data_IF_772725728958
#
_entry.id   IF_772725728958
#
_cell.length_a   1.000
_cell.length_b   1.000
_cell.length_c   1.000
_cell.angle_alpha   90.00
_cell.angle_beta   90.00
_cell.angle_gamma   90.00
#
_symmetry.space_group_name_H-M   'P 1'
#
loop_
_entity.id
_entity.type
_entity.pdbx_description
1 polymer ?
#
# COMPACT_ATOMS: atom_id res chain seq x y z
N UNK A 1 14.07 1.55 10.66
CA UNK A 1 13.59 0.70 9.84
C UNK A 1 12.31 1.77 8.67
N UNK A 2 11.81 3.14 9.07
CA UNK A 2 11.10 4.15 8.33
C UNK A 2 11.55 3.92 6.82
N UNK A 3 13.25 3.90 6.57
CA UNK A 3 13.73 4.58 5.41
C UNK A 3 13.54 3.04 4.45
N UNK A 4 13.64 2.13 5.41
CA UNK A 4 13.21 0.61 4.29
C UNK A 4 11.67 0.54 3.91
N UNK A 5 10.60 0.85 4.77
CA UNK A 5 9.18 1.40 4.71
C UNK A 5 9.43 2.19 3.44
N UNK A 6 9.98 3.59 3.72
CA UNK A 6 10.27 4.79 2.35
C UNK A 6 10.56 4.25 1.11
N UNK A 7 11.77 3.30 1.20
CA UNK A 7 12.49 2.99 -0.31
C UNK A 7 11.42 2.28 -0.72
N UNK A 8 10.43 1.10 -0.05
CA UNK A 8 9.50 0.34 -0.57
C UNK A 8 8.23 1.09 -1.09
N UNK A 9 7.73 2.11 -0.40
CA UNK A 9 6.75 2.96 -1.04
C UNK A 9 7.05 3.53 -2.29
N UNK A 10 8.30 4.65 -2.52
CA UNK A 10 9.33 4.57 -3.48
C UNK A 10 9.40 3.96 -5.01
N UNK A 11 9.41 2.49 -4.49
CA UNK A 11 9.75 1.55 -5.49
C UNK A 11 8.56 1.10 -5.66
N UNK A 12 7.58 1.35 -5.08
CA UNK A 12 5.96 0.80 -5.72
C UNK A 12 5.77 1.88 -7.15
N UNK A 13 6.11 3.35 -6.64
CA UNK A 13 5.55 4.38 -7.68
C UNK A 13 6.40 4.52 -8.74
N UNK A 14 7.97 4.25 -8.91
CA UNK A 14 8.87 3.77 -10.05
C UNK A 14 8.13 2.62 -10.64
N UNK A 15 7.68 1.82 -10.35
CA UNK A 15 6.85 0.55 -11.24
C UNK A 15 5.77 1.60 -12.39
N UNK A 16 5.08 2.67 -11.71
CA UNK A 16 3.73 3.43 -12.50
C UNK A 16 4.72 4.32 -13.73
N UNK A 17 5.81 4.68 -13.46
CA UNK A 17 6.38 6.04 -14.38
C UNK A 17 6.51 5.48 -15.90
N UNK A 18 6.13 6.22 -16.39
CA UNK A 18 6.37 6.15 -18.21
C UNK A 18 4.57 5.23 -18.59
N UNK A 19 4.17 5.05 -18.05
CA UNK A 19 2.84 3.91 -18.40
C UNK A 19 1.10 4.73 -18.69
N UNK A 20 0.60 4.56 -19.58
CA UNK A 20 -0.46 5.27 -19.23
C UNK A 20 -1.44 4.69 -19.02
N UNK A 21 -2.64 5.31 -18.89
CA UNK A 21 -3.73 4.31 -17.57
C UNK A 21 -4.20 3.60 -18.25
N UNK A 22 -4.70 3.04 -19.20
CA UNK A 22 -4.94 1.90 -19.70
C UNK A 22 -3.81 0.66 -19.02
N UNK A 23 -2.74 0.98 -19.60
CA UNK A 23 -1.73 -0.20 -19.23
C UNK A 23 -1.37 -0.36 -17.45
N UNK A 24 -1.58 1.13 -16.80
CA UNK A 24 -1.79 0.66 -15.18
C UNK A 24 -2.85 -0.08 -14.65
N UNK A 25 -4.17 0.33 -15.65
CA UNK A 25 -5.54 -0.64 -15.15
C UNK A 25 -5.30 -2.04 -15.30
N UNK A 26 -4.42 -2.27 -16.70
CA UNK A 26 -4.85 -3.52 -17.08
C UNK A 26 -4.60 -4.59 -16.08
N UNK A 27 -5.75 -5.89 -16.01
CA UNK A 27 -5.43 -6.80 -14.80
C UNK A 27 -4.52 -7.55 -16.08
N UNK A 28 -3.22 -8.12 -14.90
CA UNK A 28 -1.93 -8.98 -15.64
C UNK A 28 -1.89 -10.53 -15.38
N UNK A 29 -2.93 -10.68 -13.75
CA UNK A 29 -2.76 -11.94 -13.50
C UNK A 29 -4.39 -12.56 -13.70
N UNK A 30 -4.71 -14.08 -13.43
CA UNK A 30 -5.75 -14.65 -13.51
C UNK A 30 -6.50 -14.01 -11.90
N UNK A 31 -5.88 -13.47 -11.01
CA UNK A 31 -7.02 -12.71 -9.99
C UNK A 31 -7.06 -11.31 -9.98
N UNK A 32 -6.77 -10.95 -11.55
CA UNK A 32 -7.05 -9.61 -12.07
C UNK A 32 -6.46 -8.33 -11.47
N UNK A 33 -5.14 -8.76 -11.14
CA UNK A 33 -4.45 -7.83 -10.32
C UNK A 33 -3.39 -6.81 -11.78
N UNK A 34 -3.60 -5.31 -11.01
CA UNK A 34 -3.34 -4.47 -11.93
C UNK A 34 -2.30 -3.56 -10.64
N UNK A 35 -1.26 -2.77 -11.46
CA UNK A 35 -0.31 -1.71 -10.84
C UNK A 35 -1.38 -0.99 -10.27
N UNK A 36 -2.61 -0.25 -10.96
CA UNK A 36 -3.43 0.54 -9.84
C UNK A 36 -4.01 0.19 -8.82
N UNK A 37 -4.41 -1.51 -8.86
CA UNK A 37 -4.97 -2.33 -7.81
C UNK A 37 -3.84 -2.65 -7.02
N UNK A 38 -2.41 -2.53 -7.11
CA UNK A 38 -1.57 -2.57 -5.62
C UNK A 38 -1.31 -1.68 -5.44
N UNK A 39 -1.91 -0.38 -6.05
CA UNK A 39 -1.60 0.92 -5.13
C UNK A 39 -2.76 1.07 -4.29
N UNK A 40 -3.73 0.62 -4.91
CA UNK A 40 -5.29 0.85 -4.12
C UNK A 40 -4.88 0.06 -2.90
N UNK A 41 -4.55 -1.42 -3.02
CA UNK A 41 -4.60 -2.08 -1.82
C UNK A 41 -3.69 -1.55 -0.74
N UNK A 42 -2.30 -1.14 -1.06
CA UNK A 42 -1.56 -0.40 -0.26
C UNK A 42 -1.62 0.27 0.21
N UNK A 43 -2.64 1.42 -0.27
CA UNK A 43 -3.17 2.60 0.55
C UNK A 43 -4.28 2.28 1.39
N UNK A 44 -4.98 1.06 1.08
CA UNK A 44 -5.96 0.71 2.73
C UNK A 44 -4.98 -0.22 3.54
N UNK A 45 -4.26 -0.58 2.98
CA UNK A 45 -3.03 -1.71 4.61
C UNK A 45 -2.18 -0.34 4.95
N UNK A 46 -1.76 0.17 4.55
CA UNK A 46 -1.33 1.69 4.93
C UNK A 46 -2.09 2.12 6.19
N UNK A 47 -3.49 2.52 5.94
CA UNK A 47 -4.14 3.02 6.61
C UNK A 47 -4.75 2.15 7.90
N UNK A 48 -5.04 0.73 7.52
CA UNK A 48 -5.70 -0.20 8.31
C UNK A 48 -4.54 -0.55 9.32
N UNK A 49 -3.42 -0.79 9.23
CA UNK A 49 -2.17 -0.87 10.41
C UNK A 49 -1.67 0.72 11.15
N UNK A 50 -1.32 1.45 10.19
CA UNK A 50 -0.76 2.68 11.24
C UNK A 50 -1.86 3.59 11.45
N UNK A 51 -2.92 4.24 11.12
CA UNK A 51 -4.06 4.48 11.22
C UNK A 51 -5.25 4.07 12.28
N UNK A 52 -5.76 3.09 11.71
CA UNK A 52 -6.87 2.19 12.53
C UNK A 52 -6.63 1.40 13.43
N UNK A 53 -5.26 0.76 13.70
CA UNK A 53 -4.60 -0.54 14.84
C UNK A 53 -3.73 0.50 15.21
N UNK A 54 -2.97 0.66 14.76
CA UNK A 54 -2.00 1.80 15.79
C UNK A 54 -2.37 2.89 16.36
N UNK A 55 -2.94 3.89 14.89
CA UNK A 55 -3.24 5.07 16.55
C UNK A 55 -4.28 5.18 16.68
N UNK A 56 -5.74 4.40 16.30
CA UNK A 56 -6.73 3.97 17.21
C UNK A 56 -7.75 5.00 16.25
N UNK A 57 -7.63 5.89 15.33
CA UNK A 57 -8.40 6.97 14.39
C UNK A 57 -9.62 6.04 13.96
N UNK A 58 -10.42 6.99 14.48
CA UNK A 58 -11.84 6.59 13.89
C UNK A 58 -11.94 6.81 12.28
N UNK A 59 -11.30 7.17 11.55
CA UNK A 59 -11.22 7.51 10.19
C UNK A 59 -11.78 6.26 9.14
N UNK A 60 -12.55 6.19 8.10
CA UNK A 60 -12.97 5.23 7.90
C UNK A 60 -11.69 5.01 6.70
N UNK A 61 -11.56 3.47 6.12
CA UNK A 61 -10.90 2.94 4.90
C UNK A 61 -10.76 3.98 3.83
N UNK A 62 -10.12 4.29 3.07
CA UNK A 62 -9.98 4.75 1.99
C UNK A 62 -11.18 4.38 0.89
N UNK A 63 -11.20 3.65 0.69
CA UNK A 63 -11.88 2.60 0.02
C UNK A 63 -13.02 1.31 0.08
N UNK A 64 -13.37 1.65 1.33
CA UNK A 64 -14.59 1.34 2.16
C UNK A 64 -13.50 -0.10 2.89
N UNK A 65 -14.20 -0.54 3.93
CA UNK A 65 -14.16 -1.96 3.90
C UNK A 65 -14.58 -3.16 3.86
N UNK A 66 -14.36 -3.46 2.20
CA UNK A 66 -15.11 -4.94 1.35
C UNK A 66 -13.38 -5.18 0.47
N UNK A 67 -12.71 -6.63 1.14
CA UNK A 67 -11.71 -6.74 0.88
C UNK A 67 -11.93 -7.20 -0.55
N UNK A 68 -12.49 -7.20 -1.23
CA UNK A 68 -12.98 -7.91 -2.65
C UNK A 68 -12.52 -6.78 -3.59
N UNK A 69 -13.07 -5.16 -3.08
CA UNK A 69 -12.77 -4.13 -3.79
C UNK A 69 -11.34 -3.85 -3.82
N UNK A 70 -10.61 -3.81 -2.54
CA UNK A 70 -9.43 -3.77 -2.67
C UNK A 70 -8.54 -3.89 -3.81
N UNK A 71 -8.29 -4.67 -4.43
CA UNK A 71 -6.98 -4.61 -5.70
C UNK A 71 -8.09 -4.29 -7.28
N UNK A 72 -9.10 -3.64 -6.64
CA UNK A 72 -10.03 -3.24 -7.83
C UNK A 72 -9.70 -1.62 -8.55
N UNK A 73 -9.36 -1.20 -9.25
CA UNK A 73 -9.50 0.30 -9.84
C UNK A 73 -10.53 0.27 -10.52
N UNK A 74 -11.39 0.98 -9.69
CA UNK A 74 -13.34 1.20 -10.91
C UNK A 74 -12.91 1.98 -11.76
N UNK A 75 -13.65 2.33 -12.48
CA UNK A 75 -14.04 3.31 -13.48
C UNK A 75 -13.98 4.71 -13.32
N UNK A 76 -14.34 5.39 -11.91
CA UNK A 76 -14.40 6.61 -11.26
C UNK A 76 -13.01 6.46 -10.46
N UNK A 77 -12.03 5.53 -10.18
CA UNK A 77 -11.01 5.82 -9.78
C UNK A 77 -9.54 6.18 -10.73
N UNK A 78 -9.49 7.50 -10.71
CA UNK A 78 -8.39 8.11 -11.74
C UNK A 78 -7.19 7.90 -11.02
N UNK A 79 -6.29 7.76 -12.03
CA UNK A 79 -4.89 7.29 -11.47
C UNK A 79 -3.86 8.59 -10.98
N UNK A 80 -4.60 9.73 -11.37
CA UNK A 80 -3.86 10.49 -10.07
C UNK A 80 -4.75 10.75 -8.94
N UNK A 81 -5.91 10.32 -8.81
CA UNK A 81 -6.64 10.35 -7.66
C UNK A 81 -5.90 9.22 -6.57
N UNK A 82 -5.51 7.88 -6.85
CA UNK A 82 -5.22 6.58 -6.38
C UNK A 82 -3.63 7.23 -5.86
N UNK A 83 -2.89 7.66 -6.78
CA UNK A 83 -1.17 8.09 -6.18
C UNK A 83 -1.29 9.29 -5.11
N UNK A 84 -2.12 9.92 -5.91
CA UNK A 84 -2.45 11.18 -4.42
C UNK A 84 -2.74 10.83 -2.96
N UNK A 85 -4.29 9.85 -3.15
CA UNK A 85 -4.53 9.30 -2.01
C UNK A 85 -3.44 7.87 -0.82
N UNK A 86 -2.55 8.12 -1.72
CA UNK A 86 -1.54 6.50 -1.39
C UNK A 86 -0.61 7.40 -0.64
N UNK A 87 0.38 8.54 -0.84
CA UNK A 87 1.06 9.97 -0.76
C UNK A 87 0.47 10.34 0.38
N UNK A 88 -0.81 10.78 0.15
CA UNK A 88 -1.38 11.31 1.97
C UNK A 88 -1.49 10.54 2.84
N UNK A 89 -1.47 9.13 2.51
CA UNK A 89 -1.51 7.92 3.70
C UNK A 89 -0.40 7.77 3.77
N UNK A 90 0.20 7.29 3.44
CA UNK A 90 2.16 7.64 3.74
C UNK A 90 2.57 8.89 4.37
N UNK A 91 2.07 10.12 4.16
CA UNK A 91 2.82 10.97 4.54
C UNK A 91 2.15 10.99 6.34
N UNK A 92 0.46 10.80 6.35
CA UNK A 92 0.28 10.35 7.55
C UNK A 92 0.65 9.08 8.30
N UNK A 93 0.74 8.38 7.93
CA UNK A 93 1.26 7.41 8.55
C UNK A 93 2.86 7.46 9.65
N UNK A 94 3.55 8.17 8.39
CA UNK A 94 5.23 8.94 8.77
C UNK A 94 4.71 9.87 10.22
N UNK A 95 4.14 10.46 10.30
CA UNK A 95 3.65 11.43 11.44
C UNK A 95 3.23 10.51 12.64
N UNK A 96 2.24 9.39 12.46
CA UNK A 96 1.87 8.80 13.16
C UNK A 96 3.15 7.96 14.23
N UNK A 97 3.69 6.77 13.20
CA UNK A 97 5.17 6.48 13.63
C UNK A 97 5.95 7.29 14.08
N UNK A 98 6.08 8.92 13.72
CA UNK A 98 7.68 9.25 14.58
C UNK A 98 7.03 10.60 15.77
N UNK A 99 5.97 9.82 16.23
CA UNK A 99 5.33 10.38 17.05
C UNK A 99 5.72 9.07 18.42
N UNK A 100 5.63 7.65 17.95
CA UNK A 100 5.56 6.50 18.61
C UNK A 100 6.47 6.00 18.91
N UNK A 101 7.02 5.23 19.95
CA UNK A 101 7.83 4.41 20.29
C UNK A 101 7.72 2.80 19.70
N UNK A 102 9.05 2.41 19.17
CA UNK A 102 9.38 1.10 18.36
C UNK A 102 8.35 -0.09 19.54
N UNK A 103 8.34 -0.06 21.06
CA UNK A 103 7.88 -1.08 21.67
C UNK A 103 6.86 -0.70 22.33
N UNK A 104 6.33 0.35 21.41
CA UNK A 104 4.46 0.62 21.94
C UNK A 104 3.75 -0.42 22.13
N UNK A 105 3.12 -1.40 22.98
CA UNK A 105 2.40 -2.27 23.09
C UNK A 105 0.69 -1.69 22.14
N UNK A 106 0.24 -2.38 21.58
CA UNK A 106 -1.04 -2.46 20.85
C UNK A 106 -2.20 -3.52 21.15
N UNK A 107 -3.25 -3.93 21.14
CA UNK A 107 -4.37 -4.88 20.73
C UNK A 107 -4.61 -4.92 19.55
N UNK A 108 -4.70 -5.77 18.72
CA UNK A 108 -5.32 -5.34 17.66
C UNK A 108 -6.63 -5.97 17.39
N UNK A 109 -7.67 -5.87 16.88
CA UNK A 109 -9.13 -6.03 16.50
C UNK A 109 -9.35 -7.27 17.06
N UNK A 110 -8.50 -8.11 16.50
CA UNK A 110 -8.29 -9.58 17.17
C UNK A 110 -7.81 -10.22 18.06
N UNK A 111 -7.30 -9.30 19.23
CA UNK A 111 -7.24 -9.42 20.72
C UNK A 111 -5.76 -9.89 20.31
N UNK A 112 -5.08 -10.30 19.92
CA UNK A 112 -3.51 -10.42 19.37
C UNK A 112 -2.77 -8.98 20.60
N UNK A 113 -1.46 -9.12 20.41
CA UNK A 113 -0.97 -8.17 21.04
C UNK A 113 0.38 -7.68 19.89
N UNK A 114 0.25 -6.62 19.46
CA UNK A 114 1.75 -5.92 18.61
C UNK A 114 1.71 -4.97 18.92
N UNK A 115 3.21 -4.61 18.59
CA UNK A 115 4.11 -3.44 19.01
C UNK A 115 4.58 -2.49 17.58
N UNK A 116 4.58 -1.43 17.55
CA UNK A 116 5.44 -0.77 16.59
C UNK A 116 6.14 -1.19 15.45
N UNK A 117 7.14 -1.91 16.18
CA UNK A 117 7.97 -2.52 15.39
C UNK A 117 7.55 -4.02 14.86
N UNK A 118 6.86 -4.84 14.86
CA UNK A 118 6.21 -5.81 14.43
C UNK A 118 5.58 -5.13 13.80
N UNK A 119 4.44 -4.06 13.66
CA UNK A 119 3.77 -3.72 12.43
C UNK A 119 4.80 -2.62 11.25
N UNK A 120 5.77 -2.05 11.43
CA UNK A 120 6.62 -1.53 10.92
C UNK A 120 7.49 -2.98 10.03
N UNK A 121 7.72 -3.80 10.55
CA UNK A 121 8.73 -5.13 9.94
C UNK A 121 7.33 -5.78 8.96
N UNK A 122 5.82 -6.14 9.17
CA UNK A 122 5.19 -6.21 8.55
C UNK A 122 4.60 -5.71 7.12
N UNK A 123 4.41 -4.27 7.87
CA UNK A 123 5.02 -2.97 6.18
C UNK A 123 5.87 -3.06 5.86
N UNK A 124 6.86 -3.56 5.65
CA UNK A 124 7.92 -3.39 4.87
C UNK A 124 7.59 -4.96 3.74
N UNK A 125 7.53 -6.04 4.94
CA UNK A 125 7.11 -7.43 3.64
C UNK A 125 6.12 -7.34 3.12
N UNK A 126 5.07 -7.04 3.46
CA UNK A 126 3.87 -7.03 2.90
C UNK A 126 4.33 -6.08 1.59
N UNK A 127 4.70 -4.35 1.64
CA UNK A 127 4.94 -3.72 0.62
C UNK A 127 6.51 -4.30 -0.44
N UNK A 128 7.30 -4.81 0.17
CA UNK A 128 8.28 -5.67 -1.15
C UNK A 128 7.75 -6.86 -1.51
N UNK A 129 6.31 -7.59 -1.06
CA UNK A 129 5.57 -8.83 -1.89
C UNK A 129 5.17 -8.01 -2.95
N UNK A 130 4.43 -7.11 -2.53
CA UNK A 130 3.52 -6.35 -3.46
C UNK A 130 4.13 -6.07 -4.38
N UNK A 131 5.97 -5.05 -4.55
CA UNK A 131 6.47 -4.87 -5.44
C UNK A 131 6.92 -5.80 -6.22
N UNK A 132 7.35 -7.02 -5.52
CA UNK A 132 7.92 -8.29 -6.25
C UNK A 132 6.48 -8.97 -7.62
N UNK A 133 5.47 -8.36 -7.21
CA UNK A 133 4.29 -8.77 -7.98
C UNK A 133 3.84 -7.65 -9.43
N UNK A 134 4.44 -6.07 -8.99
CA UNK A 134 4.74 -5.50 -9.55
C UNK A 134 5.65 -5.39 -10.69
N UNK A 135 6.70 -5.66 -10.26
CA UNK A 135 7.81 -6.26 -10.75
C UNK A 135 7.23 -7.03 -12.04
N UNK A 136 6.71 -8.41 -11.92
CA UNK A 136 6.16 -9.35 -13.08
C UNK A 136 5.46 -8.83 -13.79
N UNK A 137 4.43 -7.57 -13.41
CA UNK A 137 3.31 -6.90 -14.19
C UNK A 137 3.99 -5.76 -15.10
N UNK A 138 5.06 -5.29 -14.58
CA UNK A 138 5.75 -4.42 -14.91
C UNK A 138 6.58 -4.82 -16.43
N UNK A 139 6.90 -6.20 -16.20
CA UNK A 139 7.69 -6.93 -17.37
C UNK A 139 7.17 -7.34 -18.77
N UNK A 140 6.30 -7.76 -17.87
CA UNK A 140 4.77 -8.14 -19.13
C UNK A 140 4.02 -6.92 -19.80
N UNK A 141 4.07 -5.60 -19.30
CA UNK A 141 3.35 -4.65 -19.90
C UNK A 141 4.58 -4.09 -20.97
N UNK A 142 5.75 -4.00 -20.56
CA UNK A 142 6.87 -3.12 -21.31
C UNK A 142 8.08 -4.17 -21.46
N UNK A 143 8.78 -5.07 -20.69
CA UNK A 143 9.78 -5.85 -20.87
C UNK A 143 10.64 -5.17 -20.04
N UNK A 144 10.15 -3.88 -19.05
CA UNK A 144 11.00 -3.07 -18.08
C UNK A 144 11.37 -4.41 -16.85
N UNK A 145 12.69 -4.38 -16.82
CA UNK A 145 13.01 -5.47 -15.09
C UNK A 145 13.60 -4.64 -14.22
N UNK A 146 13.67 -5.10 -13.19
CA UNK A 146 14.41 -4.37 -11.85
C UNK A 146 13.97 -3.17 -11.00
N UNK A 147 14.67 -2.56 -10.50
CA UNK A 147 14.37 -1.46 -9.58
C UNK A 147 14.26 0.24 -10.76
#
# INVERSE_FOLDING_TARGET
>A
MNQQLDFQRATLLRKLEGLDDEQLRRPMTRSGLSLLGLVKHLTSTEHGWFLSIYAGLPDPPPYGADPSKEFQAGLHDTTQALIDEYLRTCARCRQVVSAGELDDVIRTPSGTSANLRAILLHMIQETARHNGHADTIREEIDGTTGY
#
